data_IF_483517897423
#
_entry.id   IF_483517897423
#
_cell.length_a   1.000
_cell.length_b   1.000
_cell.length_c   1.000
_cell.angle_alpha   90.00
_cell.angle_beta   90.00
_cell.angle_gamma   90.00
#
_symmetry.space_group_name_H-M   'P 1'
#
loop_
_entity.id
_entity.type
_entity.pdbx_description
1 polymer ?
#
# COMPACT_ATOMS: atom_id res chain seq x y z
N UNK A 1 26.05 -8.60 3.82
CA UNK A 1 25.06 -8.47 2.63
C UNK A 1 25.19 -8.27 1.27
N UNK A 2 26.78 -8.68 0.70
CA UNK A 2 27.67 -8.63 -0.29
C UNK A 2 27.98 -10.25 -0.74
N UNK A 3 27.23 -11.13 -0.07
CA UNK A 3 27.70 -12.89 -0.92
C UNK A 3 26.92 -13.33 -1.81
N UNK A 4 25.27 -13.14 -2.19
CA UNK A 4 24.76 -13.98 -2.78
C UNK A 4 24.64 -14.05 -4.49
N UNK A 5 25.46 -12.51 -5.00
CA UNK A 5 25.50 -11.95 -6.51
C UNK A 5 27.05 -11.62 -6.69
N UNK A 6 27.59 -12.41 -7.81
CA UNK A 6 28.81 -11.66 -7.70
C UNK A 6 28.77 -10.07 -8.25
N UNK A 7 28.46 -9.29 -8.58
CA UNK A 7 27.59 -7.87 -9.35
C UNK A 7 28.78 -6.81 -8.19
N UNK A 8 29.53 -6.19 -9.05
CA UNK A 8 29.72 -5.11 -7.91
C UNK A 8 28.67 -4.25 -7.83
N UNK A 9 28.69 -3.07 -6.43
CA UNK A 9 27.84 -2.11 -6.25
C UNK A 9 27.30 -1.50 -7.14
N UNK A 10 28.24 -1.00 -8.32
CA UNK A 10 28.16 -0.14 -9.41
C UNK A 10 26.99 -0.38 -10.29
N UNK A 11 27.73 -1.94 -10.85
CA UNK A 11 26.74 -2.55 -11.59
C UNK A 11 24.96 -3.04 -10.84
N UNK A 12 24.88 -3.51 -10.06
CA UNK A 12 23.60 -3.76 -8.91
C UNK A 12 22.96 -1.91 -9.03
N UNK A 13 23.48 -1.12 -8.57
CA UNK A 13 23.26 0.09 -8.88
C UNK A 13 22.83 0.41 -10.16
N UNK A 14 23.08 0.47 -11.32
CA UNK A 14 22.85 0.82 -12.74
C UNK A 14 21.90 -0.04 -13.02
N UNK A 15 21.93 -1.28 -12.58
CA UNK A 15 20.51 -2.31 -13.02
C UNK A 15 19.14 -1.93 -12.69
N UNK A 16 19.36 -1.42 -11.61
CA UNK A 16 18.24 -1.10 -10.27
C UNK A 16 17.78 0.08 -11.00
N UNK A 17 18.70 1.10 -11.29
CA UNK A 17 18.08 2.23 -11.99
C UNK A 17 17.60 2.27 -13.12
N UNK A 18 17.47 1.40 -14.10
CA UNK A 18 17.27 0.87 -14.98
C UNK A 18 16.00 0.05 -15.33
N UNK A 19 15.89 -0.49 -14.15
CA UNK A 19 14.55 -1.07 -13.69
C UNK A 19 13.70 -0.63 -13.41
N UNK A 20 13.90 0.17 -11.91
CA UNK A 20 12.84 1.04 -11.37
C UNK A 20 12.87 2.43 -11.81
N UNK A 21 13.68 2.86 -12.13
CA UNK A 21 13.58 4.66 -12.52
C UNK A 21 14.16 5.81 -11.62
N UNK A 22 14.73 4.97 -10.17
CA UNK A 22 15.12 5.49 -9.27
C UNK A 22 16.11 4.89 -8.88
N UNK A 23 16.72 5.62 -7.64
CA UNK A 23 18.00 4.82 -6.80
C UNK A 23 17.74 3.91 -5.58
N UNK A 24 18.47 3.06 -5.68
CA UNK A 24 18.30 2.44 -4.64
C UNK A 24 18.46 2.90 -3.18
N UNK A 25 19.05 4.43 -3.06
CA UNK A 25 19.18 5.39 -2.18
C UNK A 25 17.45 6.07 -1.90
N UNK A 26 17.39 6.57 -2.97
CA UNK A 26 15.81 7.03 -2.80
C UNK A 26 14.82 6.00 -2.97
N UNK A 27 15.20 5.22 -3.18
CA UNK A 27 13.64 3.75 -2.83
C UNK A 27 13.63 3.35 -1.36
N UNK A 28 15.39 3.31 -0.64
CA UNK A 28 14.93 3.08 0.75
C UNK A 28 14.70 4.19 1.73
N UNK A 29 15.06 5.34 1.37
CA UNK A 29 14.41 6.84 1.49
C UNK A 29 12.96 6.57 1.92
N UNK A 30 12.34 6.42 0.42
CA UNK A 30 10.96 6.23 0.38
C UNK A 30 10.17 5.97 1.09
N UNK A 31 10.76 4.20 1.30
CA UNK A 31 10.26 3.21 1.86
C UNK A 31 10.16 3.73 4.02
N UNK A 32 11.01 4.28 4.00
CA UNK A 32 11.84 4.55 5.59
C UNK A 32 10.52 5.86 5.96
N UNK A 33 9.87 6.85 5.11
CA UNK A 33 8.99 7.81 5.67
C UNK A 33 7.99 7.61 5.02
N UNK A 34 7.50 6.14 4.39
CA UNK A 34 6.32 5.62 4.14
C UNK A 34 6.09 4.72 5.56
N UNK A 35 6.66 3.87 6.26
CA UNK A 35 6.62 3.70 7.15
C UNK A 35 7.01 4.68 8.59
N UNK A 36 7.61 5.75 8.31
CA UNK A 36 7.37 6.76 9.22
C UNK A 36 5.91 7.95 9.02
N UNK A 37 5.35 7.63 8.39
CA UNK A 37 4.02 8.16 8.14
C UNK A 37 3.37 7.23 9.03
N UNK A 38 2.62 5.30 8.76
CA UNK A 38 2.17 4.69 9.28
C UNK A 38 2.31 4.96 10.72
N UNK A 39 3.49 4.91 11.34
CA UNK A 39 3.40 5.16 12.83
C UNK A 39 3.27 6.96 13.12
N UNK A 40 3.04 7.82 12.37
CA UNK A 40 2.78 9.36 13.24
C UNK A 40 1.01 8.91 12.69
N UNK A 41 0.14 8.39 11.86
CA UNK A 41 -0.81 8.35 12.03
C UNK A 41 -1.34 7.05 12.89
N UNK A 42 -0.90 5.95 12.99
CA UNK A 42 -1.68 4.95 13.53
C UNK A 42 -0.95 4.71 15.29
N UNK A 43 -0.20 5.71 15.35
CA UNK A 43 -0.02 5.30 16.69
C UNK A 43 0.86 6.67 17.93
N UNK A 44 0.73 6.33 18.91
CA UNK A 44 1.44 7.58 19.72
C UNK A 44 2.60 7.66 20.00
N UNK A 45 3.55 6.91 19.46
CA UNK A 45 5.22 6.76 19.41
C UNK A 45 5.20 8.44 19.64
N UNK A 46 6.50 9.21 20.46
CA UNK A 46 7.16 9.90 20.10
C UNK A 46 7.75 10.56 18.82
N UNK A 47 7.79 11.66 18.05
CA UNK A 47 8.28 12.22 17.09
C UNK A 47 9.73 11.55 17.01
N UNK A 48 10.39 11.67 17.82
CA UNK A 48 11.86 11.46 18.03
C UNK A 48 12.30 9.79 17.90
N UNK A 49 11.57 8.97 18.56
CA UNK A 49 11.29 7.48 18.41
C UNK A 49 10.82 6.99 17.09
N UNK A 50 9.87 7.55 16.84
CA UNK A 50 10.29 7.36 15.00
C UNK A 50 11.18 7.62 14.32
N UNK A 51 11.64 8.44 14.08
CA UNK A 51 12.71 8.97 13.75
C UNK A 51 13.81 8.20 13.65
N UNK A 52 13.81 7.67 14.72
CA UNK A 52 15.04 6.39 14.97
C UNK A 52 14.62 5.17 14.65
N UNK A 53 13.39 4.56 14.72
CA UNK A 53 12.56 3.51 14.30
C UNK A 53 12.67 3.70 12.80
N UNK A 54 12.62 4.50 11.93
CA UNK A 54 12.53 4.39 10.57
C UNK A 54 14.14 5.44 9.89
N UNK A 55 15.17 4.49 11.09
CA UNK A 55 16.37 4.85 10.41
C UNK A 55 17.48 6.07 10.18
N UNK A 56 16.56 7.04 10.94
CA UNK A 56 17.09 8.25 10.78
C UNK A 56 18.26 8.56 11.99
N UNK A 57 19.18 9.28 12.15
CA UNK A 57 20.15 9.44 13.30
C UNK A 57 19.90 10.83 13.92
N UNK A 58 19.06 11.90 12.72
CA UNK A 58 18.66 12.97 13.66
C UNK A 58 17.23 13.24 13.48
N UNK A 59 16.51 13.83 14.98
CA UNK A 59 15.04 14.17 14.65
C UNK A 59 15.11 15.28 13.26
N UNK A 60 16.53 16.08 13.23
CA UNK A 60 16.28 17.62 11.94
C UNK A 60 16.43 17.27 10.78
N UNK A 61 17.29 15.58 10.64
CA UNK A 61 17.17 15.40 9.14
C UNK A 61 15.81 14.41 8.76
N UNK A 62 14.83 14.00 9.43
CA UNK A 62 13.85 12.97 9.33
C UNK A 62 12.73 14.13 9.64
N UNK A 63 13.15 15.36 10.14
CA UNK A 63 11.77 16.42 9.85
C UNK A 63 12.05 16.61 8.56
N UNK A 64 12.95 17.39 7.88
CA UNK A 64 13.22 18.04 6.94
C UNK A 64 12.74 17.34 5.60
N UNK A 65 13.44 15.97 5.77
CA UNK A 65 13.31 14.44 4.61
C UNK A 65 11.61 14.08 4.78
N UNK A 66 10.67 14.32 5.79
CA UNK A 66 9.22 13.71 5.80
C UNK A 66 8.71 15.51 5.39
N UNK A 67 9.21 16.45 5.58
CA UNK A 67 8.38 17.68 5.04
C UNK A 67 9.10 18.04 3.53
N UNK A 68 9.92 17.35 3.31
CA UNK A 68 10.02 17.39 1.65
C UNK A 68 8.94 16.52 0.80
N UNK A 69 8.51 15.08 1.81
CA UNK A 69 7.83 14.21 1.09
C UNK A 69 6.56 14.57 1.13
N UNK A 70 6.17 14.82 2.44
CA UNK A 70 4.68 14.73 2.61
C UNK A 70 4.01 16.25 3.04
N UNK A 71 4.57 17.50 2.06
CA UNK A 71 4.59 18.41 1.92
C UNK A 71 4.14 19.53 3.66
N UNK A 72 4.44 18.82 4.70
CA UNK A 72 4.11 19.17 6.37
C UNK A 72 5.02 18.48 7.30
N UNK A 73 5.58 19.28 8.49
CA UNK A 73 6.21 18.41 9.58
C UNK A 73 5.46 17.28 9.76
N UNK A 74 6.62 16.46 10.64
CA UNK A 74 5.99 15.15 11.24
C UNK A 74 4.82 15.42 12.43
N UNK A 75 5.13 15.94 13.46
CA UNK A 75 4.19 16.36 14.22
C UNK A 75 2.72 17.25 13.61
N UNK A 76 2.97 17.65 12.82
CA UNK A 76 1.37 18.71 11.97
C UNK A 76 0.65 17.21 10.96
N UNK A 77 1.33 16.74 10.69
CA UNK A 77 0.98 15.15 10.11
C UNK A 77 0.56 14.78 10.68
N UNK A 78 0.82 14.36 12.04
CA UNK A 78 -0.17 13.25 12.70
C UNK A 78 -1.35 14.04 13.09
N UNK A 79 -1.50 15.06 13.63
CA UNK A 79 -2.52 16.00 14.33
C UNK A 79 -3.62 16.13 13.02
N UNK A 80 -3.15 16.63 11.54
CA UNK A 80 -3.96 17.31 10.34
C UNK A 80 -3.92 16.36 9.42
N UNK A 81 -3.27 15.90 9.11
CA UNK A 81 -3.01 14.79 8.17
C UNK A 81 -4.38 14.13 7.63
N UNK A 82 -4.51 13.33 6.15
CA UNK A 82 -5.89 13.32 5.87
C UNK A 82 -6.67 11.95 6.32
N UNK A 83 -5.75 11.02 7.14
CA UNK A 83 -6.32 10.05 8.38
C UNK A 83 -7.24 10.50 8.79
N UNK A 84 -7.26 11.88 9.76
CA UNK A 84 -7.57 12.35 10.22
C UNK A 84 -9.55 13.35 9.78
N UNK A 85 -9.24 13.47 8.31
CA UNK A 85 -10.79 13.54 8.03
C UNK A 85 -11.53 12.33 7.85
N UNK A 86 -10.70 11.00 7.25
CA UNK A 86 -11.95 9.50 7.45
C UNK A 86 -12.46 9.38 9.08
N UNK A 87 -11.59 10.13 10.43
CA UNK A 87 -11.91 9.45 11.36
C UNK A 87 -13.00 10.83 11.70
N UNK A 88 -13.04 11.86 11.85
CA UNK A 88 -13.89 12.67 12.06
C UNK A 88 -15.54 12.56 11.17
N UNK A 89 -15.36 11.51 10.46
CA UNK A 89 -17.22 11.11 9.75
C UNK A 89 -17.29 10.32 10.74
N UNK A 90 -16.70 9.11 11.45
CA UNK A 90 -17.20 8.23 12.35
C UNK A 90 -17.43 9.28 13.54
N UNK A 91 -17.97 10.33 13.63
CA UNK A 91 -18.90 11.20 14.77
C UNK A 91 -20.17 11.46 13.92
N UNK A 92 -21.30 11.23 14.70
CA UNK A 92 -22.62 11.40 13.21
C UNK A 92 -23.20 13.24 13.35
N UNK A 93 -22.56 13.82 14.45
CA UNK A 93 -23.17 15.25 14.82
C UNK A 93 -22.16 15.98 13.57
N UNK A 94 -21.37 15.63 12.58
CA UNK A 94 -20.84 16.62 11.50
C UNK A 94 -20.91 15.62 10.41
N UNK A 95 -21.89 14.94 9.82
CA UNK A 95 -22.01 14.27 8.59
C UNK A 95 -23.10 14.98 7.68
N UNK A 96 -23.68 15.99 7.99
CA UNK A 96 -24.95 16.43 7.23
C UNK A 96 -24.00 17.14 5.92
N UNK A 97 -23.14 17.54 5.69
CA UNK A 97 -21.99 17.81 4.68
C UNK A 97 -20.79 17.50 4.09
N UNK A 98 -20.85 15.97 3.60
CA UNK A 98 -19.75 15.52 2.88
C UNK A 98 -20.84 14.24 2.20
N UNK A 99 -20.37 14.27 0.93
CA UNK A 99 -20.63 13.31 -0.43
C UNK A 99 -18.87 13.39 -0.68
N UNK A 100 -18.01 12.84 0.41
CA UNK A 100 -16.64 12.88 0.45
C UNK A 100 -16.15 11.46 0.06
N UNK A 101 -16.95 10.49 -0.16
CA UNK A 101 -15.80 8.86 -0.78
C UNK A 101 -16.76 8.23 -1.99
N UNK A 102 -15.71 7.69 -2.98
CA UNK A 102 -16.94 7.42 -4.14
C UNK A 102 -16.61 5.95 -4.08
N UNK A 103 -17.62 5.96 -3.86
CA UNK A 103 -17.80 4.33 -3.55
C UNK A 103 -18.83 3.74 -4.52
N UNK A 104 -18.49 2.41 -5.48
CA UNK A 104 -19.09 2.27 -6.73
C UNK A 104 -19.29 0.65 -6.05
N UNK A 105 -20.11 0.23 -6.53
CA UNK A 105 -20.63 -1.03 -6.29
C UNK A 105 -20.53 -2.06 -7.97
N UNK A 106 -19.61 -2.83 -7.96
CA UNK A 106 -19.66 -3.64 -9.34
C UNK A 106 -19.02 -4.93 -9.55
N UNK A 107 -19.34 -5.48 -10.16
CA UNK A 107 -19.40 -6.73 -11.05
C UNK A 107 -18.13 -6.77 -11.76
N UNK A 108 -16.82 -7.76 -10.74
CA UNK A 108 -15.89 -7.65 -11.47
C UNK A 108 -15.58 -9.10 -12.08
N UNK A 109 -14.91 -9.18 -13.05
CA UNK A 109 -14.29 -10.71 -13.62
C UNK A 109 -13.15 -10.89 -12.42
N UNK A 110 -12.97 -12.39 -12.33
CA UNK A 110 -11.83 -13.09 -11.84
C UNK A 110 -10.58 -12.56 -12.59
N UNK A 111 -9.95 -12.14 -11.42
CA UNK A 111 -8.06 -11.46 -11.92
C UNK A 111 -6.85 -12.37 -11.15
N UNK A 112 -6.19 -12.61 -12.37
CA UNK A 112 -5.09 -13.61 -12.28
C UNK A 112 -3.64 -12.81 -11.80
N UNK A 113 -2.96 -12.66 -10.59
CA UNK A 113 -2.12 -12.30 -10.75
C UNK A 113 -1.01 -13.06 -10.24
N UNK A 114 0.44 -12.75 -10.45
CA UNK A 114 1.41 -13.10 -10.03
C UNK A 114 1.86 -12.63 -8.92
N UNK A 115 2.07 -13.51 -7.51
CA UNK A 115 2.10 -12.58 -6.25
C UNK A 115 3.31 -13.26 -5.80
N UNK A 116 4.03 -12.38 -4.49
CA UNK A 116 4.76 -12.81 -3.56
C UNK A 116 4.21 -12.60 -2.20
N UNK A 117 4.52 -13.25 -1.63
CA UNK A 117 3.74 -13.35 0.07
C UNK A 117 4.72 -12.29 0.66
N UNK A 118 3.66 -11.70 1.70
CA UNK A 118 4.41 -10.91 2.73
C UNK A 118 4.41 -11.56 4.18
N UNK A 119 4.79 -11.39 5.25
CA UNK A 119 4.32 -11.64 6.07
C UNK A 119 5.17 -10.82 7.50
N UNK A 120 4.52 -10.23 7.85
CA UNK A 120 4.91 -9.18 8.90
C UNK A 120 4.24 -7.85 8.81
N UNK A 121 4.40 -6.51 9.17
CA UNK A 121 3.63 -5.48 9.07
C UNK A 121 3.23 -5.13 7.73
N UNK A 122 1.94 -4.18 7.61
CA UNK A 122 1.31 -3.85 6.16
C UNK A 122 2.72 -2.97 5.60
N UNK A 123 2.66 -1.91 6.27
CA UNK A 123 3.74 -0.78 5.91
C UNK A 123 5.30 -1.35 5.52
N UNK A 124 5.26 -2.75 5.98
CA UNK A 124 6.52 -3.25 5.16
C UNK A 124 6.68 -4.08 3.55
N UNK A 125 5.35 -4.13 3.42
CA UNK A 125 4.75 -4.96 1.88
C UNK A 125 5.63 -4.63 0.78
N UNK A 126 5.69 -2.93 0.66
CA UNK A 126 6.33 -2.20 -0.23
C UNK A 126 7.82 -3.39 -0.43
N UNK A 127 8.55 -3.85 0.27
CA UNK A 127 9.70 -4.69 0.12
C UNK A 127 9.34 -6.02 -0.93
N UNK A 128 8.36 -6.54 -0.77
CA UNK A 128 7.56 -7.78 -1.42
C UNK A 128 7.58 -7.31 -3.19
N UNK A 129 7.18 -6.01 -2.88
CA UNK A 129 6.67 -4.95 -4.36
C UNK A 129 7.95 -4.83 -5.44
N UNK A 130 8.98 -4.29 -4.57
CA UNK A 130 10.30 -4.07 -5.13
C UNK A 130 11.30 -5.11 -5.30
N UNK A 131 10.91 -6.30 -4.98
CA UNK A 131 11.30 -8.03 -5.26
C UNK A 131 10.66 -8.24 -6.52
N UNK A 132 9.26 -7.93 -6.45
CA UNK A 132 8.35 -8.69 -7.38
C UNK A 132 8.67 -8.13 -8.76
N UNK A 133 8.59 -6.71 -8.88
CA UNK A 133 8.68 -5.57 -9.56
C UNK A 133 10.48 -6.07 -10.20
N UNK A 134 10.98 -6.23 -9.09
CA UNK A 134 12.50 -6.95 -10.05
C UNK A 134 12.46 -8.18 -10.56
N UNK A 135 12.02 -9.07 -10.17
CA UNK A 135 11.72 -9.93 -10.89
C UNK A 135 11.05 -10.17 -11.97
N UNK A 136 10.10 -9.44 -12.45
CA UNK A 136 9.04 -9.08 -13.80
C UNK A 136 10.35 -8.25 -14.51
N UNK A 137 11.05 -6.81 -13.87
CA UNK A 137 11.78 -6.68 -14.79
C UNK A 137 12.95 -7.56 -15.58
N UNK A 138 13.81 -7.96 -14.25
CA UNK A 138 14.77 -9.00 -15.28
C UNK A 138 14.39 -9.94 -16.06
N UNK A 139 13.01 -10.07 -16.44
CA UNK A 139 12.35 -11.33 -17.66
C UNK A 139 11.57 -10.41 -18.61
N UNK A 140 11.91 -8.99 -18.52
CA UNK A 140 11.61 -7.86 -19.23
C UNK A 140 9.39 -7.71 -19.89
N UNK A 141 9.14 -8.12 -18.31
CA UNK A 141 7.73 -8.77 -18.04
C UNK A 141 6.75 -7.26 -17.51
N UNK A 142 7.70 -6.39 -17.16
CA UNK A 142 7.57 -5.50 -16.37
C UNK A 142 6.88 -4.11 -17.74
N UNK A 143 5.92 -3.52 -17.84
CA UNK A 143 5.42 -2.52 -18.68
C UNK A 143 4.35 -2.09 -18.27
N UNK A 144 3.71 -0.76 -19.23
CA UNK A 144 2.79 -0.39 -18.66
C UNK A 144 1.65 -0.59 -18.67
N UNK A 145 1.36 -1.38 -18.30
CA UNK A 145 -0.35 -2.07 -18.94
C UNK A 145 0.11 -2.54 -17.17
N UNK A 146 0.58 -3.00 -16.19
CA UNK A 146 1.09 -3.96 -15.17
C UNK A 146 0.05 -3.34 -14.31
N UNK A 147 -1.16 -3.82 -13.52
CA UNK A 147 -1.66 -3.86 -12.50
C UNK A 147 -0.78 -4.03 -11.35
N UNK A 148 -0.65 -3.47 -10.49
CA UNK A 148 -0.23 -3.43 -9.11
C UNK A 148 -1.17 -3.62 -7.73
N UNK A 149 -0.92 -4.71 -7.34
CA UNK A 149 -2.69 -5.37 -6.35
C UNK A 149 -1.54 -5.88 -5.15
N UNK A 150 -2.29 -5.53 -4.12
CA UNK A 150 -2.21 -5.89 -2.38
C UNK A 150 -3.24 -6.42 -1.87
N UNK A 151 -2.90 -7.78 -1.26
CA UNK A 151 -3.97 -8.19 -0.91
C UNK A 151 -3.70 -8.70 0.65
N UNK A 152 -4.77 -8.30 1.25
CA UNK A 152 -4.38 -8.11 2.51
C UNK A 152 -5.19 -9.08 3.20
N UNK A 153 -4.84 -10.47 4.25
CA UNK A 153 -5.23 -11.56 5.02
C UNK A 153 -5.96 -11.28 5.80
N UNK A 154 -5.90 -10.55 7.22
CA UNK A 154 -5.53 -10.66 8.10
C UNK A 154 -6.07 -8.95 8.31
N UNK A 155 -6.88 -8.69 10.24
CA UNK A 155 -7.11 -7.71 10.59
C UNK A 155 -6.17 -6.95 11.56
N UNK A 156 -5.43 -5.74 10.60
CA UNK A 156 -4.77 -5.02 11.69
C UNK A 156 -4.88 -4.60 13.26
N UNK A 157 -6.35 -4.71 13.49
CA UNK A 157 -6.43 -3.96 15.14
C UNK A 157 -6.37 -5.86 15.82
N UNK A 158 -6.69 -6.57 14.93
CA UNK A 158 -6.98 -8.26 15.54
C UNK A 158 -5.74 -9.07 15.22
N UNK A 159 -4.83 -8.73 14.86
CA UNK A 159 -3.66 -9.77 14.54
C UNK A 159 -2.48 -9.04 14.90
N UNK A 160 -1.32 -9.06 15.37
CA UNK A 160 0.03 -8.77 15.55
C UNK A 160 0.63 -8.32 14.81
N UNK A 161 1.28 -7.11 14.08
CA UNK A 161 1.79 -6.92 13.28
C UNK A 161 2.78 -7.91 12.30
N UNK A 162 3.66 -8.47 13.54
CA UNK A 162 5.18 -9.69 12.99
C UNK A 162 4.07 -11.30 12.53
N UNK A 163 2.45 -11.21 12.77
CA UNK A 163 1.95 -12.46 12.38
C UNK A 163 0.84 -11.90 10.98
N UNK A 164 0.93 -10.52 10.80
CA UNK A 164 -0.03 -10.14 9.37
C UNK A 164 0.13 -10.60 8.49
N UNK A 165 -0.25 -11.33 7.45
CA UNK A 165 -0.06 -11.56 6.30
C UNK A 165 -0.97 -10.98 4.95
N UNK A 166 -0.02 -10.84 4.07
CA UNK A 166 -0.69 -10.20 2.23
C UNK A 166 -0.07 -10.52 1.38
N UNK A 167 0.02 -10.67 0.29
CA UNK A 167 0.72 -10.22 -0.73
C UNK A 167 0.80 -9.61 -1.94
N UNK A 168 2.17 -9.39 -1.94
CA UNK A 168 2.35 -8.36 -3.34
C UNK A 168 2.14 -9.00 -4.40
N UNK A 169 0.78 -7.98 -5.65
CA UNK A 169 0.44 -9.10 -6.67
C UNK A 169 0.80 -8.02 -7.88
N UNK A 170 0.89 -8.43 -8.93
CA UNK A 170 1.31 -7.87 -10.22
C UNK A 170 -0.01 -8.78 -11.26
N UNK A 171 -0.69 -7.83 -12.20
CA UNK A 171 -1.27 -8.10 -13.21
C UNK A 171 -0.45 -7.96 -14.67
N UNK A 172 -0.10 -8.51 -15.56
CA UNK A 172 0.07 -8.21 -16.79
C UNK A 172 0.01 -9.28 -18.12
N UNK A 173 0.17 -8.78 -19.42
CA UNK A 173 -0.48 -9.37 -20.38
C UNK A 173 -0.18 -11.05 -20.71
N UNK A 174 1.20 -10.69 -20.14
CA UNK A 174 2.48 -12.23 -20.28
C UNK A 174 1.51 -13.04 -19.45
N UNK A 175 1.14 -12.95 -17.95
CA UNK A 175 0.82 -13.76 -17.20
C UNK A 175 0.87 -15.37 -17.42
N UNK A 176 -0.70 -15.42 -18.36
CA UNK A 176 -0.69 -16.61 -18.45
C UNK A 176 -0.21 -17.63 -19.23
N UNK A 177 0.74 -16.98 -19.86
CA UNK A 177 1.87 -18.24 -20.65
C UNK A 177 3.07 -18.10 -19.61
N UNK A 178 3.80 -17.57 -18.15
CA UNK A 178 4.46 -16.89 -17.30
C UNK A 178 4.50 -18.74 -16.23
N UNK A 179 5.45 -19.41 -16.18
CA UNK A 179 5.55 -20.04 -15.25
C UNK A 179 5.89 -19.55 -13.57
N UNK A 180 5.23 -19.69 -12.94
CA UNK A 180 6.12 -18.97 -11.21
C UNK A 180 6.79 -19.86 -11.31
N UNK A 181 7.73 -19.10 -10.89
CA UNK A 181 9.56 -19.71 -9.89
C UNK A 181 9.04 -19.34 -8.52
N UNK A 182 9.16 -20.52 -7.67
CA UNK A 182 9.56 -20.20 -6.05
C UNK A 182 10.58 -19.44 -5.97
N UNK A 183 10.50 -17.92 -5.00
CA UNK A 183 8.96 -17.67 -3.69
C UNK A 183 7.75 -17.40 -4.81
N UNK A 184 8.10 -17.40 -5.75
CA UNK A 184 6.46 -16.50 -6.76
C UNK A 184 5.80 -17.23 -7.17
N UNK A 185 4.23 -16.87 -7.32
CA UNK A 185 3.23 -17.68 -7.30
C UNK A 185 2.08 -17.20 -7.81
N UNK A 186 1.22 -17.98 -9.05
CA UNK A 186 -0.43 -17.37 -9.42
C UNK A 186 -1.08 -17.46 -8.11
N UNK A 187 -1.80 -16.33 -8.21
CA UNK A 187 -2.97 -16.11 -7.43
C UNK A 187 -4.01 -15.36 -8.09
N UNK A 188 -5.22 -15.82 -7.67
CA UNK A 188 -6.28 -15.95 -8.62
C UNK A 188 -7.35 -15.39 -7.02
N UNK A 189 -7.77 -13.88 -7.88
CA UNK A 189 -8.92 -13.54 -6.66
C UNK A 189 -10.41 -13.40 -7.93
N UNK A 190 -11.25 -14.10 -6.77
CA UNK A 190 -12.43 -14.88 -7.31
C UNK A 190 -13.30 -13.38 -8.16
N UNK A 191 -13.85 -13.38 -9.03
CA UNK A 191 -14.79 -12.63 -9.64
C UNK A 191 -16.27 -12.55 -8.74
N UNK A 192 -16.39 -11.52 -8.81
CA UNK A 192 -18.37 -11.27 -8.15
C UNK A 192 -18.25 -9.97 -7.74
N UNK A 193 -19.62 -9.50 -7.25
CA UNK A 193 -19.87 -8.11 -6.55
C UNK A 193 -18.52 -7.52 -5.58
N UNK A 194 -18.30 -6.27 -5.82
CA UNK A 194 -17.09 -5.71 -4.91
C UNK A 194 -17.46 -4.35 -5.05
N UNK A 195 -17.40 -3.79 -3.16
CA UNK A 195 -17.83 -2.06 -3.19
C UNK A 195 -15.96 -2.13 -3.36
N UNK A 196 -16.26 -0.93 -4.22
CA UNK A 196 -14.85 -0.53 -4.83
C UNK A 196 -14.84 1.22 -3.90
N UNK A 197 -14.09 1.48 -3.19
CA UNK A 197 -13.82 2.75 -2.57
C UNK A 197 -12.47 3.83 -3.00
N UNK A 198 -12.90 4.99 -3.80
CA UNK A 198 -11.38 5.20 -4.28
C UNK A 198 -10.42 6.13 -3.22
N UNK A 199 -9.63 5.84 -2.85
CA UNK A 199 -8.60 6.20 -1.81
C UNK A 199 -7.70 7.33 -2.62
N UNK A 200 -7.31 8.95 -2.30
CA UNK A 200 -6.99 9.73 -2.57
C UNK A 200 -5.61 10.00 -1.40
N UNK A 201 -4.80 9.94 -1.13
CA UNK A 201 -3.73 10.35 -0.78
C UNK A 201 -2.38 9.09 0.24
N UNK A 202 -2.22 9.22 1.17
CA UNK A 202 -0.85 8.54 1.40
C UNK A 202 -1.22 7.41 1.52
N UNK A 203 -0.65 6.28 1.60
CA UNK A 203 -1.06 4.77 2.30
C UNK A 203 -0.91 4.73 3.59
N UNK A 204 -0.17 5.50 4.44
CA UNK A 204 -0.46 5.37 5.59
C UNK A 204 -1.80 5.67 6.27
N UNK A 205 -2.35 6.34 5.63
CA UNK A 205 -4.01 7.26 5.77
C UNK A 205 -4.61 5.73 5.51
N UNK A 206 -4.71 4.83 4.87
CA UNK A 206 -5.68 3.84 4.11
C UNK A 206 -6.30 3.43 5.17
N UNK A 207 -5.75 2.99 6.72
CA UNK A 207 -6.39 2.29 7.99
C UNK A 207 -7.73 3.00 8.25
N UNK A 208 -7.56 4.68 8.13
CA UNK A 208 -8.68 5.01 8.47
C UNK A 208 -10.09 5.08 7.47
N UNK A 209 -9.64 4.72 6.36
CA UNK A 209 -10.36 4.75 4.95
C UNK A 209 -11.11 3.08 5.31
N UNK A 210 -10.48 2.17 5.73
CA UNK A 210 -11.12 1.00 5.83
C UNK A 210 -12.21 1.25 7.25
N UNK A 211 -11.77 2.17 8.42
CA UNK A 211 -12.50 1.95 9.91
C UNK A 211 -13.83 2.56 9.14
N UNK A 212 -13.43 3.58 8.19
CA UNK A 212 -15.03 4.14 7.38
C UNK A 212 -15.49 3.11 7.03
N UNK A 213 -14.99 2.54 5.98
CA UNK A 213 -15.52 2.11 4.73
C UNK A 213 -16.81 0.55 5.88
N UNK A 214 -16.05 0.33 6.62
CA UNK A 214 -16.40 -1.36 7.20
C UNK A 214 -17.55 -0.72 8.38
N UNK A 215 -16.95 0.47 8.99
CA UNK A 215 -17.95 0.98 10.32
C UNK A 215 -19.18 2.01 10.35
N UNK A 216 -18.78 2.62 8.44
CA UNK A 216 -20.13 3.90 8.06
C UNK A 216 -20.78 3.37 6.98
N UNK A 217 -20.10 3.12 6.11
CA UNK A 217 -20.40 2.88 4.90
C UNK A 217 -21.07 1.16 5.07
N UNK A 218 -20.75 0.51 4.73
CA UNK A 218 -21.30 -1.30 4.78
C UNK A 218 -22.48 -1.10 5.32
N UNK A 219 -22.47 -0.96 6.78
CA UNK A 219 -24.18 -1.10 7.80
C UNK A 219 -25.02 0.17 6.83
N UNK A 220 -24.85 0.59 6.41
CA UNK A 220 -25.64 1.53 5.71
C UNK A 220 -26.17 1.43 4.16
N UNK A 221 -25.22 0.51 3.90
CA UNK A 221 -25.37 0.00 2.47
C UNK A 221 -26.38 -1.13 1.80
N UNK A 222 -27.00 -1.85 3.02
CA UNK A 222 -27.90 -3.05 2.75
C UNK A 222 -27.21 -3.84 2.45
N UNK A 223 -25.82 -4.06 2.40
CA UNK A 223 -25.45 -4.92 2.10
C UNK A 223 -24.25 -5.86 3.18
N UNK A 224 -23.45 -7.18 2.71
CA UNK A 224 -23.04 -8.00 3.59
C UNK A 224 -21.55 -8.12 3.11
N UNK A 225 -20.57 -8.07 3.70
CA UNK A 225 -19.23 -8.57 3.36
C UNK A 225 -18.93 -9.86 3.31
N UNK A 226 -18.59 -10.70 1.56
CA UNK A 226 -17.65 -12.08 2.25
C UNK A 226 -16.79 -12.71 2.18
N UNK A 227 -16.43 -13.46 3.04
CA UNK A 227 -15.21 -13.93 3.74
C UNK A 227 -14.01 -13.75 2.89
N UNK A 228 -14.08 -13.49 1.62
CA UNK A 228 -13.23 -12.94 0.60
C UNK A 228 -11.91 -12.14 1.51
N UNK A 229 -10.62 -12.03 0.90
CA UNK A 229 -10.11 -10.79 1.25
C UNK A 229 -9.87 -9.70 0.32
N UNK A 230 -9.67 -8.54 1.13
CA UNK A 230 -9.50 -7.50 0.71
C UNK A 230 -8.52 -7.27 -0.19
N UNK A 231 -8.48 -6.53 -1.04
CA UNK A 231 -7.34 -5.83 -2.46
C UNK A 231 -7.76 -4.67 -2.24
N UNK A 232 -5.75 -4.10 -2.49
CA UNK A 232 -5.78 -2.80 -2.76
C UNK A 232 -4.98 -2.66 -4.18
N UNK A 233 -5.75 -1.43 -5.46
CA UNK A 233 -5.10 -1.42 -6.81
C UNK A 233 -4.81 -0.41 -6.46
N UNK A 234 -3.17 -0.20 -7.05
CA UNK A 234 -2.63 1.27 -7.13
C UNK A 234 -2.28 1.97 -8.57
N UNK A 235 -3.56 3.05 -8.57
CA UNK A 235 -3.41 3.28 -9.88
C UNK A 235 -2.34 4.03 -10.40
N UNK A 236 -1.70 4.39 -9.18
CA UNK A 236 -0.44 5.85 -9.51
C UNK A 236 0.77 4.99 -9.00
N UNK A 237 2.15 5.76 -9.37
CA UNK A 237 3.33 4.99 -9.23
C UNK A 237 4.12 6.01 -7.77
N UNK A 238 4.13 5.42 -6.81
CA UNK A 238 4.50 6.63 -5.14
C UNK A 238 6.45 6.77 -5.50
N UNK A 239 7.05 6.53 -7.05
CA UNK A 239 8.33 7.41 -7.04
C UNK A 239 7.95 8.16 -8.35
N UNK A 240 6.87 8.45 -8.73
CA UNK A 240 6.20 9.62 -9.29
C UNK A 240 5.47 10.84 -8.71
N UNK A 241 4.40 10.45 -8.12
CA UNK A 241 3.63 11.38 -7.57
C UNK A 241 4.09 11.71 -5.95
N UNK A 242 3.88 12.64 -5.19
CA UNK A 242 3.86 13.27 -4.01
C UNK A 242 2.50 11.82 -3.47
N UNK A 243 2.63 11.85 -1.96
CA UNK A 243 2.07 11.27 -0.94
C UNK A 243 0.34 11.41 -1.29
N UNK A 244 0.42 12.99 -1.31
CA UNK A 244 -0.78 13.51 -0.98
C UNK A 244 -1.59 13.05 -2.58
N UNK A 245 -0.96 12.60 -3.33
CA UNK A 245 -1.59 12.29 -4.79
C UNK A 245 -1.61 10.88 -5.16
N UNK A 246 -1.35 10.24 -4.51
CA UNK A 246 -1.23 8.85 -4.61
C UNK A 246 -3.06 8.30 -4.53
N UNK A 247 -3.44 7.34 -5.71
CA UNK A 247 -4.78 6.88 -6.06
C UNK A 247 -4.81 5.40 -5.70
N UNK A 248 -5.18 4.98 -4.60
CA UNK A 248 -5.80 3.64 -4.45
C UNK A 248 -6.87 2.98 -4.41
N UNK A 249 -7.85 2.04 -4.92
CA UNK A 249 -9.09 1.46 -5.32
C UNK A 249 -8.61 0.25 -4.40
N UNK A 250 -9.81 0.53 -3.35
CA UNK A 250 -9.80 -0.66 -2.27
C UNK A 250 -11.42 -1.20 -2.50
N UNK A 251 -10.99 -2.75 -2.85
CA UNK A 251 -12.23 -3.54 -3.18
C UNK A 251 -12.19 -4.31 -1.54
N UNK A 252 -13.67 -4.34 -1.69
CA UNK A 252 -14.50 -5.22 -0.66
C UNK A 252 -15.31 -6.06 -1.22
N UNK A 253 -14.91 -7.60 -0.98
CA UNK A 253 -15.95 -8.12 -2.04
C UNK A 253 -17.03 -8.63 -0.89
N UNK A 254 -18.60 -8.65 -1.62
CA UNK A 254 -20.13 -8.63 -1.04
C UNK A 254 -20.27 -9.83 -1.27
N UNK A 255 -21.41 -10.28 -0.33
CA UNK A 255 -22.35 -11.02 -0.81
C UNK A 255 -23.31 -10.99 -1.73
N UNK A 256 -23.61 -11.81 -3.11
CA UNK A 256 -24.73 -11.77 -4.11
C UNK A 256 -26.14 -11.24 -2.93
N UNK A 257 -26.82 -10.41 -3.24
CA UNK A 257 -28.30 -10.05 -3.39
C UNK A 257 -29.23 -11.15 -3.30
#
# INVERSE_FOLDING_TARGET
>A
MADIACISPYHLHRIYNAIFGESLVSTVKRLRLHKAAGYLANSDLAVKDIAVRSGYSSLQSFSRAFSEAYGMPPARYRREGSHKQFSMTLMPSLAEESSMHDVRVENIPGINLMGLEHKGDYMDIGQSFEKLFGWLGMRGLANAEMRCIGIYFDDPDAVPKEELRSAACAGFPALEQTTPESPYSKVDVQGGEYAILRFKGPYANMHSAYQWFYGQWLPQSGREACDQPVFEEYLNNPREVAPDDLITDIYMPLKPL
#
